data_IF_982461218421
#
_entry.id   IF_982461218421
#
_cell.length_a   1.000
_cell.length_b   1.000
_cell.length_c   1.000
_cell.angle_alpha   90.00
_cell.angle_beta   90.00
_cell.angle_gamma   90.00
#
_symmetry.space_group_name_H-M   'P 1'
#
loop_
_entity.id
_entity.type
_entity.pdbx_description
1 polymer ?
#
# COMPACT_ATOMS: atom_id res chain seq x y z
N UNK A 1 -40.99 3.66 66.01
CA UNK A 1 -41.94 4.02 64.91
C UNK A 1 -41.00 5.12 64.49
N UNK A 2 -40.33 4.91 63.08
CA UNK A 2 -39.52 3.87 62.12
C UNK A 2 -38.53 4.10 61.73
N UNK A 3 -37.10 3.70 62.32
CA UNK A 3 -36.07 3.86 61.45
C UNK A 3 -35.69 2.84 60.55
N UNK A 4 -35.28 3.54 59.47
CA UNK A 4 -34.69 2.59 58.00
C UNK A 4 -35.44 2.87 56.87
N UNK A 5 -35.79 3.90 55.94
CA UNK A 5 -35.73 2.74 54.64
C UNK A 5 -34.01 3.18 54.29
N UNK A 6 -34.07 2.24 54.08
CA UNK A 6 -32.44 2.06 53.49
C UNK A 6 -32.30 2.84 52.10
N UNK A 7 -31.09 3.23 51.81
CA UNK A 7 -30.04 3.32 50.46
C UNK A 7 -30.51 2.70 49.59
N UNK A 8 -31.65 2.81 48.40
CA UNK A 8 -31.50 2.53 46.82
C UNK A 8 -29.80 2.67 46.15
N UNK A 9 -29.26 1.64 45.97
CA UNK A 9 -27.80 1.53 45.37
C UNK A 9 -27.88 2.17 44.35
N UNK A 10 -26.91 3.67 44.22
CA UNK A 10 -26.84 4.19 42.94
C UNK A 10 -25.65 3.16 42.64
N UNK A 11 -26.12 2.48 41.79
CA UNK A 11 -24.87 1.82 40.92
C UNK A 11 -24.39 2.72 40.47
N UNK A 12 -22.99 3.39 40.59
CA UNK A 12 -22.24 4.03 40.02
C UNK A 12 -22.20 3.64 38.77
N UNK A 13 -22.52 4.96 37.45
CA UNK A 13 -22.23 5.16 36.50
C UNK A 13 -20.81 4.24 35.75
N UNK A 14 -20.05 3.89 36.91
CA UNK A 14 -18.93 3.71 36.84
C UNK A 14 -18.81 2.51 35.99
N UNK A 15 -19.18 1.25 37.08
CA UNK A 15 -19.76 -0.08 37.11
C UNK A 15 -20.07 -0.71 35.40
N UNK A 16 -20.71 0.14 34.62
CA UNK A 16 -21.63 -0.31 33.59
C UNK A 16 -20.57 -0.21 32.49
N UNK A 17 -19.45 0.78 32.60
CA UNK A 17 -18.31 0.89 31.83
C UNK A 17 -16.83 -0.27 31.45
N UNK A 18 -17.37 -1.00 33.02
CA UNK A 18 -16.14 -1.94 33.23
C UNK A 18 -16.78 -3.17 32.61
N UNK A 19 -17.93 -3.16 31.89
CA UNK A 19 -18.24 -4.69 31.44
C UNK A 19 -19.00 -5.00 29.98
N UNK A 20 -18.79 -3.83 29.51
CA UNK A 20 -18.78 -4.24 28.17
C UNK A 20 -17.28 -4.12 27.26
N UNK A 21 -17.52 -5.28 27.48
CA UNK A 21 -16.27 -5.82 26.22
C UNK A 21 -16.37 -4.78 24.93
N UNK A 22 -15.18 -4.42 24.56
CA UNK A 22 -15.14 -3.04 24.17
C UNK A 22 -15.71 -3.12 22.52
N UNK A 23 -16.59 -3.08 21.80
CA UNK A 23 -17.37 -3.20 21.19
C UNK A 23 -16.74 -2.54 19.73
N UNK A 24 -16.35 -3.87 18.65
CA UNK A 24 -15.84 -3.47 18.15
C UNK A 24 -17.01 -3.23 16.53
N UNK A 25 -15.72 -2.58 16.03
CA UNK A 25 -16.94 -2.24 14.66
C UNK A 25 -17.55 -3.65 13.78
N UNK A 26 -16.52 -4.75 13.60
CA UNK A 26 -17.00 -6.15 12.98
C UNK A 26 -17.91 -6.66 13.87
N UNK A 27 -18.82 -6.50 15.18
CA UNK A 27 -19.30 -7.02 15.84
C UNK A 27 -20.50 -6.68 15.73
N UNK A 28 -20.70 -5.05 15.22
CA UNK A 28 -22.31 -4.43 14.94
C UNK A 28 -21.87 -4.14 12.91
N UNK A 29 -21.19 -4.53 12.12
CA UNK A 29 -21.17 -4.15 10.40
C UNK A 29 -20.61 -5.35 10.25
N UNK A 30 -21.04 -5.41 9.17
CA UNK A 30 -19.74 -6.28 7.85
C UNK A 30 -19.00 -5.43 7.34
N UNK A 31 -17.46 -6.09 7.72
CA UNK A 31 -16.48 -5.21 7.23
C UNK A 31 -15.46 -6.46 7.17
N UNK A 32 -14.90 -5.39 6.00
CA UNK A 32 -13.62 -6.48 5.37
C UNK A 32 -12.28 -6.66 6.16
N UNK A 33 -12.66 -8.18 5.89
CA UNK A 33 -11.27 -9.46 6.43
C UNK A 33 -9.74 -8.72 6.74
N UNK A 34 -9.67 -7.70 5.50
CA UNK A 34 -8.28 -6.68 5.49
C UNK A 34 -8.10 -5.26 6.04
N UNK A 35 -9.00 -5.29 7.02
CA UNK A 35 -9.04 -3.60 7.20
C UNK A 35 -8.23 -3.16 8.41
N UNK A 36 -7.37 -2.79 8.64
CA UNK A 36 -6.62 -2.02 9.24
C UNK A 36 -7.33 -2.41 11.47
N UNK A 37 -6.40 -3.29 12.26
CA UNK A 37 -7.10 -3.12 13.45
C UNK A 37 -7.73 -2.27 14.26
N UNK A 38 -6.89 -0.70 13.91
CA UNK A 38 -6.89 0.97 14.22
C UNK A 38 -8.29 1.10 13.94
N UNK A 39 -9.11 0.83 13.04
CA UNK A 39 -10.58 0.99 12.03
C UNK A 39 -11.41 -0.26 12.80
N UNK A 40 -10.83 -1.53 13.01
CA UNK A 40 -11.53 -2.15 14.23
C UNK A 40 -12.05 -2.23 15.87
N UNK A 41 -11.04 -1.34 16.32
CA UNK A 41 -11.25 -0.84 17.29
C UNK A 41 -10.96 0.51 17.63
N UNK A 42 -11.92 1.15 17.44
CA UNK A 42 -12.24 2.87 17.58
C UNK A 42 -11.64 3.38 19.00
N UNK A 43 -11.94 2.47 20.22
CA UNK A 43 -11.10 3.09 21.57
C UNK A 43 -9.54 3.47 21.36
N UNK A 44 -8.61 2.53 20.00
CA UNK A 44 -7.68 3.00 19.94
C UNK A 44 -6.96 4.40 19.64
N UNK A 45 -8.15 5.16 19.48
CA UNK A 45 -8.39 6.96 18.84
C UNK A 45 -7.99 7.23 20.07
N UNK A 46 -6.98 7.83 20.35
CA UNK A 46 -6.64 8.53 21.77
C UNK A 46 -6.00 9.86 21.29
N UNK A 47 -6.78 11.05 22.54
CA UNK A 47 -6.86 13.09 22.27
C UNK A 47 -8.12 13.01 21.71
N UNK A 48 -9.00 12.50 21.31
CA UNK A 48 -10.25 12.94 21.23
C UNK A 48 -11.09 12.35 22.65
N UNK A 49 -11.90 13.57 23.17
CA UNK A 49 -12.22 14.34 24.51
C UNK A 49 -12.89 15.43 24.90
N UNK A 50 -13.79 15.85 25.48
CA UNK A 50 -14.29 17.07 25.92
C UNK A 50 -13.26 17.41 27.15
N UNK A 51 -12.11 18.37 26.82
CA UNK A 51 -11.01 18.93 27.91
C UNK A 51 -12.16 19.51 28.98
N UNK A 52 -11.77 19.57 30.42
CA UNK A 52 -12.19 19.72 31.47
C UNK A 52 -11.49 21.29 31.36
N UNK A 53 -12.50 22.41 31.09
CA UNK A 53 -12.63 23.49 30.88
C UNK A 53 -13.52 24.07 31.45
N UNK A 54 -13.37 25.44 31.77
CA UNK A 54 -14.45 26.33 33.00
C UNK A 54 -15.70 26.63 31.45
N UNK A 55 -16.92 26.32 32.31
CA UNK A 55 -17.72 26.44 30.98
C UNK A 55 -18.15 28.11 30.83
N UNK A 56 -17.70 29.23 31.67
CA UNK A 56 -17.71 30.46 31.49
C UNK A 56 -16.76 30.52 30.06
N UNK A 57 -15.62 30.03 30.17
CA UNK A 57 -14.75 30.21 28.58
C UNK A 57 -14.48 29.08 28.23
N UNK A 58 -15.53 28.83 26.87
CA UNK A 58 -15.85 27.77 25.76
C UNK A 58 -15.51 28.60 24.69
N UNK A 59 -15.06 28.28 23.86
CA UNK A 59 -14.52 29.14 22.63
C UNK A 59 -15.42 27.65 21.45
N UNK A 60 -16.02 28.44 20.30
CA UNK A 60 -16.75 27.27 19.70
C UNK A 60 -15.57 26.38 18.27
N UNK A 61 -14.27 26.85 18.59
CA UNK A 61 -13.47 26.15 18.48
C UNK A 61 -13.19 24.69 18.95
N UNK A 62 -13.27 24.79 20.41
CA UNK A 62 -13.47 23.37 20.89
C UNK A 62 -14.25 22.17 21.31
N UNK A 63 -15.46 22.53 20.37
CA UNK A 63 -16.65 21.73 19.46
C UNK A 63 -15.72 20.22 18.56
N UNK A 64 -14.94 20.86 17.68
CA UNK A 64 -14.58 20.09 17.24
C UNK A 64 -13.13 19.15 18.10
N UNK A 65 -12.96 17.52 17.72
CA UNK A 65 -12.25 16.99 18.59
C UNK A 65 -12.52 16.61 19.64
N UNK A 66 -13.74 17.44 20.10
CA UNK A 66 -14.44 17.04 21.84
C UNK A 66 -15.12 15.39 21.71
N UNK A 67 -15.49 15.28 20.50
CA UNK A 67 -16.08 13.73 21.14
C UNK A 67 -15.10 12.45 19.96
N UNK A 68 -15.24 11.06 20.77
CA UNK A 68 -14.64 10.26 20.41
C UNK A 68 -15.23 9.67 19.41
N UNK A 69 -14.30 9.09 18.36
CA UNK A 69 -15.28 8.42 17.12
C UNK A 69 -15.58 7.34 17.85
N UNK A 70 -16.87 6.47 17.28
CA UNK A 70 -17.30 5.56 17.70
C UNK A 70 -17.42 4.54 16.65
N UNK A 71 -18.15 3.50 16.95
CA UNK A 71 -18.13 2.13 15.60
C UNK A 71 -18.90 2.57 14.66
N UNK A 72 -19.78 3.25 14.62
CA UNK A 72 -20.71 3.94 13.94
C UNK A 72 -20.29 5.19 13.02
N UNK A 73 -19.31 5.69 13.02
CA UNK A 73 -17.74 6.33 12.19
C UNK A 73 -16.81 6.19 11.73
N UNK A 74 -16.50 4.50 12.31
CA UNK A 74 -15.20 3.65 11.33
C UNK A 74 -15.71 3.44 9.95
N UNK A 75 -14.72 3.48 9.17
CA UNK A 75 -14.99 2.80 8.07
C UNK A 75 -15.52 1.38 7.63
N UNK A 76 -15.96 0.54 6.93
CA UNK A 76 -15.86 -0.78 7.01
C UNK A 76 -14.60 -1.62 6.10
N UNK A 77 -14.47 -0.84 5.29
CA UNK A 77 -13.70 -1.07 4.48
C UNK A 77 -12.32 0.19 3.80
N UNK A 78 -10.95 -0.34 3.97
CA UNK A 78 -10.09 0.33 3.63
C UNK A 78 -8.92 0.11 2.47
N UNK A 79 -9.22 0.95 1.43
CA UNK A 79 -8.12 0.76 0.48
C UNK A 79 -7.02 1.56 0.29
N UNK A 80 -6.04 1.36 1.46
CA UNK A 80 -5.00 2.40 1.46
C UNK A 80 -3.80 1.70 0.02
N UNK A 81 -3.10 2.48 -0.55
CA UNK A 81 -2.11 2.47 -1.50
C UNK A 81 -0.45 1.97 -0.64
N UNK A 82 -0.29 0.92 -1.32
CA UNK A 82 1.41 0.67 -0.23
C UNK A 82 2.12 1.73 -1.74
N UNK A 83 2.91 2.21 -0.92
CA UNK A 83 4.18 3.43 -1.86
C UNK A 83 5.35 2.67 -1.32
N UNK A 84 5.76 1.59 -0.72
CA UNK A 84 6.85 0.62 -0.25
C UNK A 84 7.97 0.62 -1.49
N UNK A 85 7.47 0.22 -2.77
CA UNK A 85 7.60 -0.26 -4.38
C UNK A 85 8.46 1.43 -4.55
N UNK A 86 7.84 2.21 -4.79
CA UNK A 86 8.13 3.24 -5.21
C UNK A 86 8.76 4.07 -4.64
N UNK A 87 8.70 4.16 -2.94
CA UNK A 87 9.35 4.35 -2.31
C UNK A 87 11.25 3.99 -1.95
N UNK A 88 11.19 2.82 -2.18
CA UNK A 88 12.40 2.16 -2.83
C UNK A 88 13.24 2.88 -3.71
N UNK A 89 12.45 2.68 -5.04
CA UNK A 89 12.80 3.09 -5.96
C UNK A 89 13.59 4.87 -6.05
N UNK A 90 12.61 5.95 -5.22
CA UNK A 90 12.89 7.23 -5.24
C UNK A 90 14.02 7.67 -4.55
N UNK A 91 14.28 6.64 -3.59
CA UNK A 91 15.84 6.68 -2.46
C UNK A 91 16.95 6.16 -3.74
N UNK A 92 16.93 5.34 -4.71
CA UNK A 92 17.97 5.34 -5.65
C UNK A 92 18.28 6.22 -6.37
N UNK A 93 17.22 7.59 -6.76
CA UNK A 93 17.69 8.70 -7.27
C UNK A 93 17.49 8.73 -8.96
N UNK A 94 17.69 9.62 -9.38
CA UNK A 94 17.40 9.37 -11.14
C UNK A 94 17.98 8.68 -11.98
N UNK A 95 17.52 7.39 -12.84
CA UNK A 95 18.30 6.72 -13.37
C UNK A 95 19.22 7.30 -14.51
N UNK A 96 20.51 6.92 -14.51
CA UNK A 96 21.59 6.73 -15.33
C UNK A 96 22.22 5.49 -16.35
N UNK A 97 22.27 6.01 -17.40
CA UNK A 97 22.80 5.09 -18.24
C UNK A 97 24.07 5.02 -18.31
N UNK A 98 25.00 3.91 -17.91
CA UNK A 98 26.37 3.73 -17.98
C UNK A 98 26.84 2.50 -18.66
N UNK A 99 25.75 1.94 -19.44
CA UNK A 99 26.52 0.39 -20.11
C UNK A 99 27.04 0.98 -21.80
N UNK A 100 27.67 -0.41 -21.69
CA UNK A 100 28.39 -0.22 -23.22
C UNK A 100 28.03 -0.72 -24.02
N UNK A 101 27.20 -0.39 -25.25
CA UNK A 101 26.81 -0.88 -26.43
C UNK A 101 27.81 -2.10 -26.87
N UNK A 102 26.67 -3.44 -26.04
CA UNK A 102 28.18 -4.47 -27.14
C UNK A 102 26.96 -5.56 -27.78
N UNK A 103 26.08 -5.11 -27.96
CA UNK A 103 25.19 -5.82 -29.21
C UNK A 103 25.95 -6.50 -30.35
N UNK A 104 26.09 -7.31 -30.81
CA UNK A 104 26.68 -8.15 -32.36
C UNK A 104 25.03 -7.71 -33.28
N UNK A 105 25.75 -6.84 -34.10
CA UNK A 105 24.78 -7.42 -35.46
C UNK A 105 24.36 -8.78 -36.03
N UNK A 106 22.73 -8.85 -35.59
CA UNK A 106 22.72 -10.17 -35.73
C UNK A 106 21.42 -9.66 -36.99
N UNK A 107 22.21 -10.78 -38.22
CA UNK A 107 21.87 -11.19 -40.14
C UNK A 107 19.82 -11.00 -39.01
N UNK A 108 18.92 -10.35 -39.74
CA UNK A 108 17.85 -11.13 -39.62
C UNK A 108 17.24 -12.51 -40.30
N UNK A 109 18.39 -12.97 -41.16
CA UNK A 109 18.50 -14.26 -40.99
C UNK A 109 18.89 -15.38 -40.17
N UNK A 110 18.41 -15.56 -39.21
CA UNK A 110 17.63 -16.53 -37.68
C UNK A 110 17.33 -17.55 -38.70
N UNK A 111 17.95 -18.64 -39.33
CA UNK A 111 17.18 -20.15 -39.35
C UNK A 111 18.69 -21.03 -39.76
N UNK A 112 18.92 -22.34 -39.55
CA UNK A 112 19.91 -23.31 -39.57
C UNK A 112 20.21 -23.19 -40.98
N UNK A 113 20.54 -22.44 -41.58
CA UNK A 113 20.54 -22.63 -43.04
C UNK A 113 20.88 -21.05 -43.59
N UNK A 114 21.37 -20.30 -43.25
CA UNK A 114 21.87 -18.90 -43.31
C UNK A 114 23.11 -18.02 -43.14
N UNK A 115 23.76 -18.56 -44.21
CA UNK A 115 25.33 -17.98 -44.21
C UNK A 115 25.16 -16.40 -45.04
N UNK A 116 25.84 -15.81 -43.36
CA UNK A 116 26.25 -14.66 -43.93
C UNK A 116 27.15 -14.92 -44.71
N UNK A 117 27.54 -14.96 -45.55
CA UNK A 117 28.39 -14.73 -46.66
C UNK A 117 29.05 -13.12 -46.60
N UNK A 118 30.12 -12.81 -45.41
CA UNK A 118 30.81 -11.59 -45.78
C UNK A 118 31.08 -12.18 -47.08
N UNK A 119 31.46 -11.40 -48.12
CA UNK A 119 32.06 -11.55 -49.03
C UNK A 119 33.46 -11.96 -49.81
N UNK A 120 33.81 -13.37 -49.41
CA UNK A 120 35.16 -13.46 -49.70
C UNK A 120 35.38 -13.55 -51.07
N UNK A 121 36.26 -12.27 -50.89
CA UNK A 121 36.78 -11.98 -52.26
C UNK A 121 37.79 -12.50 -52.13
N UNK A 122 38.39 -14.10 -51.57
CA UNK A 122 39.42 -15.24 -52.12
C UNK A 122 38.44 -15.96 -52.80
N UNK A 123 37.42 -15.94 -52.55
CA UNK A 123 36.14 -16.97 -53.23
C UNK A 123 35.58 -17.46 -54.53
N UNK A 124 35.91 -15.86 -55.05
CA UNK A 124 35.34 -15.03 -56.18
C UNK A 124 36.14 -15.49 -57.48
N UNK A 125 37.91 -15.55 -56.84
CA UNK A 125 38.77 -16.26 -57.95
C UNK A 125 38.67 -17.68 -58.68
N UNK A 126 38.03 -18.74 -57.55
CA UNK A 126 37.76 -19.87 -58.23
C UNK A 126 36.87 -20.18 -59.21
N UNK A 127 35.93 -19.62 -59.06
CA UNK A 127 35.01 -19.71 -59.99
C UNK A 127 35.17 -18.53 -61.69
N UNK A 128 36.38 -18.05 -61.68
CA UNK A 128 37.07 -17.81 -63.10
C UNK A 128 37.70 -18.09 -63.94
N UNK A 129 38.19 -19.87 -63.69
CA UNK A 129 38.75 -20.83 -64.15
C UNK A 129 38.18 -21.10 -65.33
N UNK A 130 37.75 -20.85 -66.32
CA UNK A 130 37.25 -20.66 -67.40
C UNK A 130 38.62 -21.80 -68.36
N UNK A 131 38.67 -23.54 -68.06
CA UNK A 131 39.22 -23.96 -69.17
C UNK A 131 39.00 -23.66 -70.76
N UNK A 132 39.80 -22.52 -71.20
CA UNK A 132 40.33 -22.68 -72.28
C UNK A 132 41.31 -23.22 -72.79
N UNK A 133 40.33 -24.39 -73.52
CA UNK A 133 41.10 -25.34 -74.88
C UNK A 133 41.20 -24.93 -75.94
N UNK A 134 42.25 -24.63 -76.14
CA UNK A 134 42.62 -24.56 -77.79
C UNK A 134 44.40 -24.71 -78.19
N UNK A 135 44.43 -25.90 -79.31
CA UNK A 135 45.03 -26.10 -80.41
C UNK A 135 46.37 -26.97 -79.79
#
# INVERSE_FOLDING_TARGET
MDEHFANEEIQTEAEVLANTSEIKTSDVYNVDKNIPNRFNNPECFKGYSKKIINPLYQTTNQTYGSKKPTVHEMPTSFKGSSRKFSEHHLKSGMYRDNGFNTSLDKSRLTGPNTTDVLHNRITFHHLYHTDGKSQ
#
